data_IF_323722077164
#
_entry.id   IF_323722077164
#
_cell.length_a   1.000
_cell.length_b   1.000
_cell.length_c   1.000
_cell.angle_alpha   90.00
_cell.angle_beta   90.00
_cell.angle_gamma   90.00
#
_symmetry.space_group_name_H-M   'P 1'
#
loop_
_entity.id
_entity.type
_entity.pdbx_description
1 polymer ?
#
# COMPACT_ATOMS: atom_id res chain seq x y z
N UNK A 1 85.94 -102.07 91.30
CA UNK A 1 86.40 -103.65 91.91
C UNK A 1 87.02 -104.09 91.53
N UNK A 2 88.43 -104.76 91.62
CA UNK A 2 89.76 -105.86 92.05
C UNK A 2 88.63 -106.93 91.85
N UNK A 3 88.94 -108.48 91.78
CA UNK A 3 90.78 -108.88 92.47
C UNK A 3 91.16 -109.74 91.61
N UNK A 4 92.55 -109.74 91.88
CA UNK A 4 93.75 -110.48 91.39
C UNK A 4 93.77 -111.79 92.00
N UNK A 5 94.58 -112.90 91.34
CA UNK A 5 94.81 -114.00 90.95
C UNK A 5 95.36 -115.42 91.85
N UNK A 6 96.58 -115.61 91.64
CA UNK A 6 97.42 -117.18 92.33
C UNK A 6 98.27 -117.45 92.93
N UNK A 7 99.03 -118.32 93.40
CA UNK A 7 99.03 -120.00 92.91
C UNK A 7 99.48 -120.70 93.45
N UNK A 8 99.62 -121.93 92.41
CA UNK A 8 100.73 -123.02 92.50
C UNK A 8 101.60 -123.61 93.52
N UNK A 9 102.00 -124.46 94.35
CA UNK A 9 102.27 -126.25 93.91
C UNK A 9 102.50 -126.95 94.72
N UNK A 10 102.70 -128.11 94.22
CA UNK A 10 103.62 -129.67 94.60
C UNK A 10 105.33 -129.47 95.01
N UNK A 11 105.54 -130.69 95.68
CA UNK A 11 105.51 -132.12 95.54
C UNK A 11 105.91 -132.60 96.88
N UNK A 12 106.12 -134.38 96.77
CA UNK A 12 106.00 -135.24 97.81
C UNK A 12 107.70 -135.57 97.74
N UNK A 13 107.93 -136.40 98.41
CA UNK A 13 107.84 -137.79 98.35
C UNK A 13 108.34 -139.44 99.62
N UNK A 14 107.47 -140.21 99.49
CA UNK A 14 108.00 -141.69 99.93
C UNK A 14 108.66 -142.33 101.37
N UNK A 15 108.10 -142.93 101.83
CA UNK A 15 108.24 -144.43 101.72
C UNK A 15 109.48 -144.15 102.27
N UNK A 16 110.11 -146.06 103.46
CA UNK A 16 109.33 -147.19 103.37
C UNK A 16 109.56 -147.84 104.83
N UNK A 17 109.45 -149.02 104.88
CA UNK A 17 109.51 -150.58 105.61
C UNK A 17 110.59 -150.89 105.62
N UNK A 18 111.30 -152.04 106.27
CA UNK A 18 110.53 -153.57 106.83
C UNK A 18 111.18 -153.90 108.13
N UNK A 19 110.66 -155.06 108.61
CA UNK A 19 111.32 -155.88 110.22
C UNK A 19 112.98 -156.65 109.79
N UNK A 20 113.60 -156.98 110.58
CA UNK A 20 113.66 -158.54 111.39
C UNK A 20 114.78 -158.67 111.18
N UNK A 21 115.11 -159.98 112.25
CA UNK A 21 116.41 -160.99 112.02
C UNK A 21 117.60 -160.30 112.06
N UNK A 22 118.78 -161.12 112.99
CA UNK A 22 118.68 -162.68 113.70
C UNK A 22 119.55 -162.93 114.73
N UNK A 23 119.44 -163.91 115.27
CA UNK A 23 120.37 -164.68 116.64
C UNK A 23 121.79 -164.49 116.68
N UNK A 24 122.21 -164.47 117.69
CA UNK A 24 123.36 -165.49 118.55
C UNK A 24 123.48 -165.00 120.01
N UNK A 25 124.02 -166.12 120.61
CA UNK A 25 124.54 -166.21 121.94
C UNK A 25 126.10 -165.09 122.28
N UNK A 26 126.51 -165.22 123.38
CA UNK A 26 126.29 -165.40 124.62
C UNK A 26 126.28 -164.10 125.95
N UNK A 27 125.62 -165.22 126.85
CA UNK A 27 125.64 -164.56 128.68
C UNK A 27 125.40 -163.09 129.20
N UNK A 28 125.26 -162.67 130.50
CA UNK A 28 124.88 -161.63 130.73
C UNK A 28 125.91 -160.63 131.26
N UNK A 29 125.81 -159.64 132.01
CA UNK A 29 124.86 -158.42 132.44
C UNK A 29 124.67 -157.43 131.78
N UNK A 30 124.01 -156.73 130.36
CA UNK A 30 123.72 -155.53 129.58
C UNK A 30 122.22 -154.89 129.33
N UNK A 31 122.23 -155.02 130.47
CA UNK A 31 120.56 -154.37 130.84
C UNK A 31 120.22 -152.71 131.15
N UNK A 32 121.23 -152.99 131.97
CA UNK A 32 121.38 -151.41 133.16
C UNK A 32 121.62 -150.20 132.24
N UNK A 33 122.16 -150.71 131.00
CA UNK A 33 122.86 -149.35 130.47
C UNK A 33 122.11 -148.65 129.40
N UNK A 34 121.29 -149.68 128.72
CA UNK A 34 120.28 -150.00 127.05
C UNK A 34 119.62 -148.81 127.73
N UNK A 35 118.77 -148.63 129.20
CA UNK A 35 117.98 -147.92 129.51
C UNK A 35 118.20 -146.30 130.04
N UNK A 36 119.51 -146.52 130.10
CA UNK A 36 119.81 -144.49 129.80
C UNK A 36 119.82 -144.07 128.81
N UNK A 37 120.40 -144.68 127.74
CA UNK A 37 120.41 -144.46 126.25
C UNK A 37 119.31 -144.05 125.56
N UNK A 38 118.17 -144.59 125.92
CA UNK A 38 116.74 -144.35 125.37
C UNK A 38 115.95 -143.73 126.32
N UNK A 39 116.52 -142.80 127.59
CA UNK A 39 115.83 -141.87 128.10
C UNK A 39 116.50 -140.65 127.77
N UNK A 40 117.90 -140.82 127.31
CA UNK A 40 118.79 -139.63 126.55
C UNK A 40 118.26 -139.58 125.10
N UNK A 41 117.82 -139.95 124.04
CA UNK A 41 117.07 -140.05 122.89
C UNK A 41 115.32 -139.28 123.40
N UNK A 42 114.81 -140.06 124.30
CA UNK A 42 113.54 -139.32 124.64
C UNK A 42 113.53 -137.82 125.23
N UNK A 43 114.92 -137.11 125.33
CA UNK A 43 115.05 -135.86 125.92
C UNK A 43 115.17 -135.12 124.58
N UNK A 44 116.05 -135.69 123.76
CA UNK A 44 116.69 -135.24 122.36
C UNK A 44 115.38 -134.77 121.36
N UNK A 45 114.65 -136.29 121.60
CA UNK A 45 112.98 -135.89 120.53
C UNK A 45 112.14 -135.02 121.42
N UNK A 46 112.41 -134.98 122.85
CA UNK A 46 111.29 -133.94 122.99
C UNK A 46 112.04 -132.12 122.78
N UNK A 47 113.56 -131.83 122.84
CA UNK A 47 113.86 -130.91 122.52
C UNK A 47 113.82 -130.46 121.03
N UNK A 48 114.27 -131.93 119.93
CA UNK A 48 113.54 -131.16 118.78
C UNK A 48 112.05 -131.15 118.73
N UNK A 49 110.97 -131.30 119.47
CA UNK A 49 109.51 -131.36 118.78
C UNK A 49 109.54 -129.43 119.33
N UNK A 50 110.40 -129.27 121.09
CA UNK A 50 110.68 -128.11 121.82
C UNK A 50 110.76 -126.91 120.28
N UNK A 51 112.02 -127.23 119.59
CA UNK A 51 112.40 -125.99 118.48
C UNK A 51 111.43 -126.09 117.40
N UNK A 52 111.02 -127.28 117.28
CA UNK A 52 109.84 -127.10 116.07
C UNK A 52 108.79 -126.20 116.33
N UNK A 53 108.09 -126.56 117.32
CA UNK A 53 106.91 -125.60 118.32
C UNK A 53 107.34 -124.33 118.56
N UNK A 54 108.67 -124.07 119.08
CA UNK A 54 109.15 -122.82 118.33
C UNK A 54 109.38 -122.08 117.25
N UNK A 55 110.08 -122.71 116.68
CA UNK A 55 109.95 -122.30 114.52
C UNK A 55 108.38 -122.18 114.35
N UNK A 56 107.47 -122.98 114.45
CA UNK A 56 106.04 -122.62 114.62
C UNK A 56 105.21 -121.19 114.84
N UNK A 57 105.52 -121.01 116.11
CA UNK A 57 105.32 -119.97 117.13
C UNK A 57 105.93 -118.57 116.07
N UNK A 58 107.29 -118.51 116.14
CA UNK A 58 108.21 -117.62 114.95
C UNK A 58 107.55 -117.62 113.70
N UNK A 59 107.31 -118.79 112.84
CA UNK A 59 106.48 -118.16 111.51
C UNK A 59 105.19 -118.20 112.02
N UNK A 60 104.11 -118.14 112.80
CA UNK A 60 103.46 -117.36 112.90
C UNK A 60 103.18 -116.27 113.21
N UNK A 61 104.33 -115.94 114.38
CA UNK A 61 104.46 -114.25 114.63
C UNK A 61 105.18 -113.55 113.57
N UNK A 62 105.97 -114.10 112.36
CA UNK A 62 106.80 -113.26 111.32
C UNK A 62 105.71 -113.43 110.41
N UNK A 63 104.34 -114.46 110.28
CA UNK A 63 103.54 -114.09 109.27
C UNK A 63 102.57 -112.72 109.66
N UNK A 64 101.99 -112.82 111.04
CA UNK A 64 101.09 -112.09 111.37
C UNK A 64 101.69 -110.70 111.43
N UNK A 65 103.36 -110.63 111.65
CA UNK A 65 103.81 -109.27 111.98
C UNK A 65 103.82 -109.01 110.35
N UNK A 66 104.23 -109.44 109.57
CA UNK A 66 104.40 -109.66 107.68
C UNK A 66 102.96 -109.14 107.00
N UNK A 67 101.85 -110.20 107.52
CA UNK A 67 101.06 -109.39 106.85
C UNK A 67 100.06 -108.56 108.05
N UNK A 68 100.25 -108.21 108.85
CA UNK A 68 99.96 -107.46 109.66
C UNK A 68 100.46 -105.72 109.37
N UNK A 69 101.67 -105.94 108.39
CA UNK A 69 102.70 -104.89 108.03
C UNK A 69 102.02 -104.45 106.69
N UNK A 70 101.76 -105.68 105.97
CA UNK A 70 101.40 -105.58 104.31
C UNK A 70 99.67 -105.06 104.71
N UNK A 71 98.92 -105.71 105.24
CA UNK A 71 97.42 -104.99 105.48
C UNK A 71 97.43 -103.37 105.93
N UNK A 72 98.51 -103.10 106.49
CA UNK A 72 98.82 -102.15 107.18
C UNK A 72 98.79 -101.09 106.06
N UNK A 73 100.19 -101.57 105.30
CA UNK A 73 100.86 -100.92 103.99
C UNK A 73 99.45 -100.91 102.88
N UNK A 74 98.78 -101.35 102.60
CA UNK A 74 97.84 -102.10 101.45
C UNK A 74 96.51 -100.92 102.42
N UNK A 75 96.45 -100.69 103.17
CA UNK A 75 95.05 -99.80 103.88
C UNK A 75 95.56 -98.72 103.86
N UNK A 76 97.06 -98.25 104.05
CA UNK A 76 97.61 -96.96 103.60
C UNK A 76 97.70 -96.54 102.21
N UNK A 77 97.81 -97.61 101.06
CA UNK A 77 98.07 -97.27 100.18
C UNK A 77 96.53 -96.77 99.35
N UNK A 78 95.99 -97.85 100.10
CA UNK A 78 93.97 -97.44 99.60
C UNK A 78 93.88 -96.13 100.33
N UNK A 79 94.08 -95.61 101.23
CA UNK A 79 93.84 -94.48 101.83
C UNK A 79 94.67 -93.13 101.41
N UNK A 80 95.71 -93.75 100.60
CA UNK A 80 96.37 -92.88 99.49
C UNK A 80 96.01 -92.44 98.23
N UNK A 81 95.40 -93.47 97.82
CA UNK A 81 94.64 -94.07 96.20
C UNK A 81 93.19 -93.43 96.48
N UNK A 82 92.52 -93.33 97.70
CA UNK A 82 91.20 -92.49 97.84
C UNK A 82 91.60 -91.58 98.40
N UNK A 83 92.46 -90.26 98.81
CA UNK A 83 92.63 -88.82 98.75
C UNK A 83 92.89 -88.63 97.40
N UNK A 84 93.29 -89.72 96.90
CA UNK A 84 93.83 -89.24 95.29
C UNK A 84 92.55 -89.16 94.36
N UNK A 85 91.59 -89.88 94.64
CA UNK A 85 90.52 -90.29 94.06
C UNK A 85 89.78 -89.02 94.54
N UNK A 86 89.70 -88.85 95.56
CA UNK A 86 89.17 -87.39 96.27
C UNK A 86 89.09 -85.95 95.65
N UNK A 87 90.87 -85.96 95.56
CA UNK A 87 91.49 -85.09 94.94
C UNK A 87 90.92 -84.49 93.63
N UNK A 88 91.17 -86.03 93.27
CA UNK A 88 90.40 -86.15 91.00
C UNK A 88 89.35 -85.67 90.92
N UNK A 89 88.29 -86.46 92.25
CA UNK A 89 86.84 -85.79 91.40
C UNK A 89 86.64 -84.55 92.00
N UNK A 90 87.00 -84.14 93.45
CA UNK A 90 86.97 -82.63 93.35
C UNK A 90 87.49 -81.63 92.36
N UNK A 91 88.60 -81.85 91.63
CA UNK A 91 89.44 -81.47 90.51
C UNK A 91 88.76 -81.24 89.23
N UNK A 92 88.06 -82.25 88.82
CA UNK A 92 86.93 -83.25 87.91
C UNK A 92 85.63 -82.48 87.84
N UNK A 93 84.90 -82.23 89.84
CA UNK A 93 84.04 -81.50 89.69
C UNK A 93 84.24 -80.16 89.42
N UNK A 94 84.71 -79.24 89.70
CA UNK A 94 85.17 -78.07 89.86
C UNK A 94 85.80 -77.82 88.29
N UNK A 95 86.13 -78.67 87.83
CA UNK A 95 86.30 -78.36 86.44
C UNK A 95 85.16 -78.68 85.35
N UNK A 96 84.13 -79.80 85.91
CA UNK A 96 82.63 -79.74 85.12
C UNK A 96 82.11 -78.51 85.56
N UNK A 97 82.15 -77.28 87.20
CA UNK A 97 81.19 -76.78 87.27
C UNK A 97 81.95 -75.24 86.72
N UNK A 98 82.98 -75.03 86.20
CA UNK A 98 83.69 -74.20 85.30
C UNK A 98 83.52 -74.56 83.69
N UNK A 99 83.42 -75.39 83.47
CA UNK A 99 82.60 -75.52 82.13
C UNK A 99 81.38 -75.29 81.94
N UNK A 100 80.38 -75.97 83.20
CA UNK A 100 79.13 -75.25 82.90
C UNK A 100 78.55 -74.01 82.89
N UNK A 101 79.32 -73.33 84.22
CA UNK A 101 79.62 -71.58 84.24
C UNK A 101 79.86 -71.16 82.69
N UNK A 102 80.86 -71.14 81.89
CA UNK A 102 81.46 -71.09 80.77
C UNK A 102 80.27 -70.99 79.37
N UNK A 103 80.18 -72.87 79.44
CA UNK A 103 78.70 -72.92 78.83
C UNK A 103 77.31 -72.52 78.84
N UNK A 104 76.97 -71.89 80.12
CA UNK A 104 75.64 -70.72 80.26
C UNK A 104 76.29 -69.49 79.89
N UNK A 105 78.03 -68.94 80.25
CA UNK A 105 77.69 -67.47 79.59
C UNK A 105 77.92 -67.40 78.75
N UNK A 106 78.51 -68.66 77.50
CA UNK A 106 78.44 -68.94 76.01
C UNK A 106 77.17 -68.70 76.02
N UNK A 107 76.11 -69.71 76.35
CA UNK A 107 74.85 -69.43 75.68
C UNK A 107 74.09 -67.92 75.50
N UNK A 108 74.36 -67.32 77.22
CA UNK A 108 73.41 -66.26 77.52
C UNK A 108 74.02 -64.95 76.08
N UNK A 109 75.60 -65.00 76.19
CA UNK A 109 75.81 -64.31 75.06
C UNK A 109 76.02 -64.79 73.64
N UNK A 110 75.32 -65.72 73.60
CA UNK A 110 75.10 -66.16 72.43
C UNK A 110 73.39 -65.33 72.02
N UNK A 111 72.67 -65.35 73.17
CA UNK A 111 71.08 -65.02 73.12
C UNK A 111 71.13 -63.69 73.25
N UNK A 112 72.08 -63.21 73.63
CA UNK A 112 72.40 -61.71 73.09
C UNK A 112 72.89 -60.68 72.27
N UNK A 113 73.53 -61.89 71.52
CA UNK A 113 74.45 -61.39 70.30
C UNK A 113 72.70 -61.87 69.12
N UNK A 114 72.36 -62.84 69.21
CA UNK A 114 70.96 -63.23 68.40
C UNK A 114 70.16 -61.91 68.69
N UNK A 115 69.89 -61.81 70.02
CA UNK A 115 68.88 -60.86 70.26
C UNK A 115 68.74 -59.23 69.77
N UNK A 116 70.59 -59.07 69.71
CA UNK A 116 71.01 -57.69 68.85
C UNK A 116 71.23 -57.70 67.65
N UNK A 117 71.32 -58.53 67.07
CA UNK A 117 71.37 -58.36 65.85
C UNK A 117 69.85 -58.71 65.23
N UNK A 118 68.93 -59.56 65.80
CA UNK A 118 67.42 -59.48 65.34
C UNK A 118 66.69 -57.70 65.90
N UNK A 119 67.10 -56.94 66.50
CA UNK A 119 67.03 -55.35 67.07
C UNK A 119 67.32 -54.81 66.02
N UNK A 120 68.86 -55.17 65.27
CA UNK A 120 69.50 -54.06 64.26
C UNK A 120 68.85 -54.66 62.82
N UNK A 121 68.43 -56.00 62.79
CA UNK A 121 68.08 -55.90 61.51
C UNK A 121 66.75 -55.65 60.90
N UNK A 122 65.72 -55.79 62.41
CA UNK A 122 64.54 -54.91 62.72
C UNK A 122 64.38 -53.25 62.34
N UNK A 123 65.47 -52.48 63.29
CA UNK A 123 65.69 -51.40 62.83
C UNK A 123 66.33 -51.16 61.89
N UNK A 124 67.57 -51.89 60.95
CA UNK A 124 67.45 -51.74 59.30
C UNK A 124 66.25 -51.39 58.21
N UNK A 125 65.11 -52.93 58.58
CA UNK A 125 64.35 -52.98 57.77
C UNK A 125 63.32 -51.58 57.96
N UNK A 126 62.84 -51.23 59.09
CA UNK A 126 62.23 -50.17 59.53
C UNK A 126 62.97 -48.64 58.71
N UNK A 127 64.01 -48.71 58.72
CA UNK A 127 65.10 -47.84 58.15
C UNK A 127 65.13 -47.51 56.54
N UNK A 128 65.21 -48.64 56.26
CA UNK A 128 64.50 -49.17 54.98
C UNK A 128 63.19 -48.64 54.16
N UNK A 129 62.26 -49.24 55.10
CA UNK A 129 60.97 -49.10 54.64
C UNK A 129 60.64 -47.74 54.94
N UNK A 130 60.98 -46.84 55.48
CA UNK A 130 61.17 -45.48 56.07
C UNK A 130 61.47 -44.42 55.16
N UNK A 131 62.59 -45.07 54.67
CA UNK A 131 63.38 -44.51 53.19
C UNK A 131 62.49 -44.66 51.62
N UNK A 132 62.14 -45.73 51.69
CA UNK A 132 60.97 -45.85 50.74
C UNK A 132 59.55 -45.19 50.68
N UNK A 133 59.14 -45.18 51.79
CA UNK A 133 57.73 -44.45 51.89
C UNK A 133 58.66 -43.19 51.58
N UNK A 134 59.51 -42.34 51.93
CA UNK A 134 60.03 -40.95 51.81
C UNK A 134 59.86 -40.28 50.38
N UNK A 135 60.71 -41.46 49.78
CA UNK A 135 60.93 -41.70 47.94
C UNK A 135 59.62 -41.66 47.48
N UNK A 136 58.74 -41.97 47.89
CA UNK A 136 57.73 -42.28 47.42
C UNK A 136 56.71 -41.00 47.54
N UNK A 137 56.54 -40.74 48.78
CA UNK A 137 56.03 -39.06 49.28
C UNK A 137 56.72 -38.19 48.16
N UNK A 138 57.99 -38.29 47.75
CA UNK A 138 58.71 -36.83 47.46
C UNK A 138 58.88 -37.29 45.92
N UNK A 139 58.18 -38.16 45.53
CA UNK A 139 57.50 -38.37 44.03
C UNK A 139 56.61 -38.03 43.61
N UNK A 140 54.80 -38.22 44.44
CA UNK A 140 53.87 -37.86 44.92
C UNK A 140 53.84 -36.38 44.96
N UNK A 141 54.58 -35.45 45.80
CA UNK A 141 54.66 -34.65 45.88
C UNK A 141 55.18 -33.52 44.39
N UNK A 142 55.91 -33.95 43.84
CA UNK A 142 55.91 -33.60 42.41
C UNK A 142 55.39 -33.42 41.41
N UNK A 143 54.88 -35.12 41.51
CA UNK A 143 53.57 -35.28 40.45
C UNK A 143 52.49 -34.44 40.87
N UNK A 144 51.93 -33.88 42.18
CA UNK A 144 50.99 -32.93 42.91
C UNK A 144 51.84 -31.31 41.94
N UNK A 145 52.78 -31.44 42.17
CA UNK A 145 53.46 -29.72 42.05
C UNK A 145 53.14 -29.75 40.06
N UNK A 146 53.53 -30.71 39.37
CA UNK A 146 53.25 -30.97 37.94
C UNK A 146 52.22 -30.53 37.89
N UNK A 147 51.12 -31.54 38.13
CA UNK A 147 49.79 -31.38 38.13
C UNK A 147 49.32 -30.02 38.49
N UNK A 148 49.78 -28.95 39.53
CA UNK A 148 48.98 -28.02 39.98
C UNK A 148 49.94 -27.05 39.22
N UNK A 149 50.87 -27.14 38.39
CA UNK A 149 51.25 -26.05 37.38
C UNK A 149 50.78 -26.39 35.94
N UNK A 150 50.73 -27.53 35.65
CA UNK A 150 49.56 -27.76 34.56
C UNK A 150 47.77 -27.52 34.50
N UNK A 151 47.87 -27.11 35.65
CA UNK A 151 46.14 -27.11 35.95
C UNK A 151 45.85 -25.22 36.13
N UNK A 152 47.27 -24.78 36.65
CA UNK A 152 47.64 -23.25 36.50
C UNK A 152 47.90 -22.67 35.17
N UNK A 153 48.95 -23.42 34.26
CA UNK A 153 49.01 -23.09 32.48
C UNK A 153 47.13 -23.05 31.97
N UNK A 154 46.59 -24.18 32.13
CA UNK A 154 45.58 -24.40 31.78
C UNK A 154 44.53 -23.15 31.58
N UNK A 155 43.94 -22.87 33.01
CA UNK A 155 43.56 -21.97 33.34
C UNK A 155 43.76 -20.33 32.29
N UNK A 156 45.15 -20.16 32.80
CA UNK A 156 45.88 -19.13 32.23
C UNK A 156 45.51 -18.94 30.34
N UNK A 157 45.41 -19.93 30.24
CA UNK A 157 45.01 -20.01 28.73
C UNK A 157 43.57 -19.66 28.14
N UNK A 158 42.69 -20.67 29.31
CA UNK A 158 41.12 -20.11 29.12
C UNK A 158 41.17 -18.87 29.19
N UNK A 159 41.56 -18.62 30.57
CA UNK A 159 41.52 -17.00 30.50
C UNK A 159 41.70 -15.69 28.70
N UNK A 160 42.97 -16.29 28.69
CA UNK A 160 43.32 -15.44 27.64
C UNK A 160 42.57 -15.92 26.42
N UNK A 161 42.02 -17.11 26.55
CA UNK A 161 41.17 -17.05 25.55
C UNK A 161 39.54 -16.17 25.46
N UNK A 162 38.96 -16.17 26.60
CA UNK A 162 37.87 -15.68 26.40
C UNK A 162 37.82 -13.95 26.78
N UNK A 163 39.86 -13.68 27.40
CA UNK A 163 39.47 -12.35 26.95
C UNK A 163 39.47 -11.77 25.29
N UNK A 164 40.36 -12.57 24.09
CA UNK A 164 40.15 -12.69 22.73
C UNK A 164 38.62 -12.85 22.50
N UNK A 165 37.90 -13.66 23.21
CA UNK A 165 36.41 -14.17 22.83
C UNK A 165 35.87 -13.11 23.05
N UNK A 166 35.98 -12.20 24.25
CA UNK A 166 35.31 -10.51 24.71
C UNK A 166 35.82 -9.42 24.00
N UNK A 167 36.62 -9.43 23.57
CA UNK A 167 37.73 -8.70 22.37
C UNK A 167 36.64 -8.66 21.43
N UNK A 168 36.73 -9.98 21.07
CA UNK A 168 35.51 -9.86 19.44
C UNK A 168 34.48 -9.52 19.77
N UNK A 169 34.17 -9.83 20.65
CA UNK A 169 32.33 -9.78 21.20
C UNK A 169 32.05 -8.34 21.12
N UNK A 170 32.80 -7.20 21.99
CA UNK A 170 32.56 -5.85 22.00
C UNK A 170 33.26 -5.07 20.50
N UNK A 171 34.19 -5.30 19.89
CA UNK A 171 34.53 -5.36 18.80
C UNK A 171 33.42 -5.44 17.56
N UNK A 172 32.67 -6.46 17.45
CA UNK A 172 30.89 -6.87 16.42
C UNK A 172 30.11 -6.28 16.88
N UNK A 173 29.93 -5.98 18.36
CA UNK A 173 29.00 -5.17 19.04
C UNK A 173 28.92 -3.86 18.63
N UNK A 174 30.36 -3.16 18.59
CA UNK A 174 30.23 -1.40 18.06
C UNK A 174 30.26 -1.81 16.99
N UNK A 175 30.42 -2.48 15.86
CA UNK A 175 30.43 -2.58 14.34
C UNK A 175 28.83 -2.24 14.07
N UNK A 176 28.05 -3.13 15.18
CA UNK A 176 26.71 -3.58 14.79
C UNK A 176 25.81 -2.42 15.40
N UNK A 177 26.25 -1.37 16.23
CA UNK A 177 25.49 -0.15 16.77
C UNK A 177 26.12 0.82 15.97
N UNK A 178 27.15 0.47 14.80
CA UNK A 178 27.67 1.65 14.01
C UNK A 178 26.64 1.40 12.83
N UNK A 179 26.59 0.19 12.26
CA UNK A 179 25.59 -0.13 11.33
C UNK A 179 23.83 0.01 11.80
N UNK A 180 24.01 0.03 12.70
CA UNK A 180 22.40 0.27 13.16
C UNK A 180 22.62 1.78 13.14
N UNK A 181 23.41 2.76 13.68
CA UNK A 181 22.91 4.39 13.48
C UNK A 181 23.20 4.46 11.78
N UNK A 182 23.79 3.97 11.02
CA UNK A 182 23.55 4.30 9.55
C UNK A 182 22.66 3.80 9.04
N UNK A 183 21.89 2.41 9.53
CA UNK A 183 20.41 2.57 9.07
C UNK A 183 19.58 3.77 9.60
N UNK A 184 19.79 3.88 10.64
CA UNK A 184 18.69 4.89 11.65
C UNK A 184 18.63 5.95 10.70
N UNK A 185 19.72 6.36 10.39
CA UNK A 185 20.02 7.59 9.60
C UNK A 185 19.65 7.79 8.03
N UNK A 186 19.71 6.39 7.48
CA UNK A 186 19.36 6.57 6.07
C UNK A 186 17.39 6.45 6.27
N UNK A 187 17.20 5.68 7.13
CA UNK A 187 15.94 5.83 7.46
C UNK A 187 15.34 7.62 7.46
N UNK A 188 15.95 8.53 8.39
CA UNK A 188 15.39 9.66 8.57
C UNK A 188 15.52 10.36 6.94
N UNK A 189 16.62 9.97 5.85
CA UNK A 189 16.99 10.43 4.68
C UNK A 189 15.98 10.23 3.95
N UNK A 190 15.80 9.03 4.08
CA UNK A 190 14.73 8.20 3.14
C UNK A 190 13.03 8.62 3.48
N UNK A 191 12.31 8.93 5.09
CA UNK A 191 11.40 9.85 5.07
C UNK A 191 11.31 10.81 4.58
N UNK A 192 12.20 11.67 4.87
CA UNK A 192 12.93 13.12 4.74
C UNK A 192 12.17 13.09 2.75
N UNK A 193 12.96 11.98 1.81
CA UNK A 193 12.89 12.45 0.27
C UNK A 193 11.04 12.14 0.28
N UNK A 194 10.71 11.21 0.89
CA UNK A 194 9.11 10.73 0.98
C UNK A 194 8.86 11.63 1.09
N UNK A 195 8.84 12.12 2.39
CA UNK A 195 7.82 13.97 2.41
C UNK A 195 7.95 14.96 1.94
N UNK A 196 9.00 15.42 0.91
CA UNK A 196 9.29 15.84 -0.29
C UNK A 196 8.82 15.68 -1.32
N UNK A 197 8.51 14.24 -1.77
CA UNK A 197 8.05 14.26 -2.98
C UNK A 197 6.72 14.12 -2.85
N UNK A 198 6.14 13.52 -1.52
CA UNK A 198 4.45 14.09 -1.19
C UNK A 198 3.94 15.50 -1.17
N UNK A 199 5.09 16.63 -0.94
CA UNK A 199 4.77 18.01 -1.08
C UNK A 199 4.70 18.58 -2.58
N UNK A 200 5.46 17.90 -3.29
CA UNK A 200 5.61 18.05 -4.86
C UNK A 200 4.33 17.94 -5.67
N UNK A 201 3.97 16.17 -5.05
CA UNK A 201 3.25 15.76 -5.86
C UNK A 201 1.73 16.69 -5.40
N UNK A 202 1.52 16.82 -3.67
CA UNK A 202 0.59 17.98 -3.33
C UNK A 202 0.39 19.78 -4.59
N UNK A 203 1.36 20.03 -5.12
CA UNK A 203 1.68 21.13 -5.78
C UNK A 203 1.00 20.71 -7.20
N UNK A 204 1.59 19.65 -7.50
CA UNK A 204 1.60 19.00 -9.03
C UNK A 204 -0.03 19.27 -9.01
N UNK A 205 -0.99 18.17 -8.16
CA UNK A 205 -2.27 18.37 -7.91
C UNK A 205 -3.07 19.41 -7.60
N UNK A 206 -2.70 20.45 -7.47
CA UNK A 206 -3.33 21.75 -6.91
C UNK A 206 -2.91 22.55 -8.54
N UNK A 207 -1.91 22.78 -8.90
CA UNK A 207 -1.54 23.09 -10.28
C UNK A 207 -2.78 22.57 -11.67
N UNK A 208 -2.64 21.20 -11.22
CA UNK A 208 -3.52 20.21 -12.26
C UNK A 208 -4.73 20.97 -12.15
N UNK A 209 -5.14 20.77 -10.94
CA UNK A 209 -6.80 21.26 -10.54
C UNK A 209 -7.15 22.73 -11.30
N UNK A 210 -6.20 23.82 -10.85
CA UNK A 210 -6.21 25.54 -11.20
C UNK A 210 -6.03 25.29 -12.72
N UNK A 211 -5.37 24.31 -13.48
CA UNK A 211 -5.20 24.21 -14.90
C UNK A 211 -6.53 24.15 -15.10
N UNK A 212 -7.43 22.78 -14.39
CA UNK A 212 -8.48 22.29 -15.03
C UNK A 212 -9.66 23.50 -14.84
N UNK A 213 -9.95 23.94 -13.62
CA UNK A 213 -10.84 25.07 -13.76
C UNK A 213 -10.49 26.30 -14.89
N UNK A 214 -9.25 26.53 -15.13
CA UNK A 214 -8.94 27.52 -15.91
C UNK A 214 -9.01 26.92 -17.56
N UNK A 215 -9.10 26.14 -17.93
CA UNK A 215 -9.55 25.28 -18.69
C UNK A 215 -11.15 25.29 -18.81
N UNK A 216 -11.68 24.52 -18.06
CA UNK A 216 -13.28 25.02 -18.13
C UNK A 216 -14.22 26.55 -17.95
N UNK A 217 -13.31 27.04 -17.15
CA UNK A 217 -13.61 28.96 -17.72
C UNK A 217 -13.48 29.26 -18.91
N UNK A 218 -12.47 28.63 -19.33
CA UNK A 218 -12.45 29.27 -20.81
C UNK A 218 -13.00 28.79 -21.84
N UNK A 219 -13.10 27.11 -21.67
CA UNK A 219 -14.29 26.52 -22.34
C UNK A 219 -15.60 27.27 -22.68
N UNK A 220 -16.24 27.90 -20.78
CA UNK A 220 -17.46 28.43 -20.92
C UNK A 220 -17.73 29.85 -21.63
N UNK A 221 -16.17 30.39 -21.33
CA UNK A 221 -16.25 32.06 -22.03
C UNK A 221 -16.26 31.89 -23.87
N UNK A 222 -15.64 30.91 -23.95
CA UNK A 222 -15.41 30.21 -25.65
C UNK A 222 -17.01 30.33 -26.28
N UNK A 223 -17.63 29.08 -25.45
CA UNK A 223 -19.22 29.07 -26.01
C UNK A 223 -19.96 29.87 -25.66
N UNK A 224 -19.89 30.98 -24.85
CA UNK A 224 -20.55 31.91 -24.78
C UNK A 224 -20.14 32.71 -25.63
N UNK A 225 -19.24 33.38 -26.37
CA UNK A 225 -18.93 33.78 -26.96
C UNK A 225 -19.36 33.73 -28.28
N UNK A 226 -19.55 32.49 -29.01
CA UNK A 226 -19.61 31.49 -29.86
C UNK A 226 -21.32 31.88 -29.74
N UNK A 227 -21.90 31.79 -28.74
CA UNK A 227 -23.68 31.55 -28.78
C UNK A 227 -24.22 32.61 -28.83
N UNK A 228 -23.39 33.81 -28.58
CA UNK A 228 -23.52 35.34 -28.37
C UNK A 228 -23.36 35.72 -30.24
N UNK A 229 -22.21 35.76 -30.86
CA UNK A 229 -21.74 35.58 -31.97
C UNK A 229 -23.12 34.70 -33.12
N UNK A 230 -23.65 33.35 -32.73
CA UNK A 230 -24.24 33.29 -33.60
C UNK A 230 -25.76 33.46 -33.62
N UNK A 231 -26.17 34.14 -32.51
CA UNK A 231 -27.08 35.19 -31.85
C UNK A 231 -27.38 36.27 -32.63
N UNK A 232 -25.89 37.15 -33.05
CA UNK A 232 -25.70 38.02 -33.24
C UNK A 232 -26.05 37.90 -35.43
N UNK A 233 -25.24 36.53 -35.84
CA UNK A 233 -25.17 36.19 -37.37
C UNK A 233 -27.04 35.81 -37.88
N UNK A 234 -27.62 35.22 -36.63
CA UNK A 234 -29.10 35.01 -36.81
C UNK A 234 -29.99 36.18 -37.28
N UNK A 235 -30.02 37.03 -36.00
CA UNK A 235 -30.26 38.74 -36.00
C UNK A 235 -30.18 39.40 -37.24
N UNK A 236 -28.74 39.34 -37.39
CA UNK A 236 -28.69 40.07 -39.26
C UNK A 236 -29.04 39.48 -40.30
N UNK A 237 -29.21 37.97 -40.00
CA UNK A 237 -29.29 37.51 -41.50
C UNK A 237 -31.05 37.56 -41.27
N UNK A 238 -31.41 37.82 -40.54
CA UNK A 238 -33.42 37.96 -40.30
C UNK A 238 -33.46 39.28 -40.81
N UNK A 239 -32.95 40.63 -40.01
CA UNK A 239 -33.10 42.01 -40.42
C UNK A 239 -32.64 41.95 -42.02
N UNK A 240 -30.94 41.23 -42.80
CA UNK A 240 -31.36 41.25 -44.37
C UNK A 240 -32.20 40.33 -45.27
N UNK A 241 -32.59 39.40 -44.39
CA UNK A 241 -34.06 38.95 -44.95
C UNK A 241 -35.20 40.30 -44.83
N UNK A 242 -35.54 40.80 -44.30
CA UNK A 242 -36.87 41.26 -43.81
C UNK A 242 -36.56 42.49 -44.89
N UNK A 243 -35.05 43.25 -44.99
CA UNK A 243 -34.88 44.45 -45.56
C UNK A 243 -34.91 43.85 -47.29
N UNK A 244 -34.38 42.65 -47.65
CA UNK A 244 -34.62 42.32 -49.03
C UNK A 244 -36.28 42.13 -49.19
N UNK A 245 -36.76 41.79 -48.40
CA UNK A 245 -38.70 41.38 -48.66
C UNK A 245 -39.21 42.98 -49.12
N UNK A 246 -38.54 44.16 -48.08
CA UNK A 246 -38.85 45.61 -48.20
C UNK A 246 -38.74 46.00 -49.48
N UNK A 247 -37.62 45.85 -49.76
CA UNK A 247 -37.13 46.04 -51.10
C UNK A 247 -37.74 45.42 -51.67
N UNK A 248 -37.87 44.39 -52.48
CA UNK A 248 -38.71 43.26 -53.46
C UNK A 248 -39.72 43.88 -53.79
N UNK A 249 -41.07 44.28 -52.15
CA UNK A 249 -42.04 44.78 -52.23
C UNK A 249 -42.16 46.03 -52.88
N UNK A 250 -41.46 47.25 -52.46
CA UNK A 250 -40.98 48.18 -52.83
C UNK A 250 -40.56 48.71 -54.84
N UNK A 251 -40.09 47.53 -54.93
CA UNK A 251 -39.59 47.58 -56.64
C UNK A 251 -41.07 47.12 -56.99
N UNK A 252 -41.51 45.90 -56.35
CA UNK A 252 -42.92 45.51 -57.39
C UNK A 252 -44.15 46.83 -57.49
N UNK A 253 -44.00 47.18 -56.26
CA UNK A 253 -44.78 49.05 -56.41
C UNK A 253 -44.50 49.90 -56.68
N UNK A 254 -43.21 50.09 -57.12
CA UNK A 254 -42.73 50.92 -58.46
C UNK A 254 -42.77 49.97 -59.84
N UNK A 255 -42.59 48.66 -60.21
CA UNK A 255 -43.52 48.36 -61.55
C UNK A 255 -44.94 48.88 -61.19
N UNK A 256 -45.90 48.42 -60.39
CA UNK A 256 -47.06 48.74 -60.41
C UNK A 256 -47.81 50.06 -61.05
N UNK A 257 -46.88 51.15 -59.90
CA UNK A 257 -47.14 52.35 -60.40
C UNK A 257 -46.40 52.68 -61.52
N UNK A 258 -45.64 52.14 -61.82
CA UNK A 258 -45.36 52.71 -63.33
C UNK A 258 -46.14 52.02 -64.61
N UNK A 259 -46.31 51.03 -64.17
CA UNK A 259 -47.56 50.49 -65.16
C UNK A 259 -48.78 51.41 -65.31
N UNK A 260 -49.74 51.65 -64.27
CA UNK A 260 -50.61 52.52 -64.13
C UNK A 260 -50.24 53.86 -64.55
N UNK A 261 -49.36 54.39 -63.76
CA UNK A 261 -48.79 55.60 -64.74
C UNK A 261 -48.64 55.50 -66.49
N UNK A 262 -48.11 54.45 -67.26
CA UNK A 262 -48.11 54.15 -68.44
C UNK A 262 -49.53 54.04 -69.04
N UNK A 263 -50.83 53.51 -68.28
CA UNK A 263 -51.85 53.32 -68.46
C UNK A 263 -52.63 54.96 -68.35
N UNK A 264 -51.90 55.26 -67.59
CA UNK A 264 -52.64 56.63 -67.73
C UNK A 264 -52.23 57.81 -68.87
N UNK A 265 -50.71 57.91 -68.99
CA UNK A 265 -50.40 58.06 -70.31
C UNK A 265 -51.61 57.94 -71.34
N UNK A 266 -51.47 56.62 -71.77
CA UNK A 266 -52.13 56.39 -72.90
C UNK A 266 -53.57 57.01 -72.73
N UNK A 267 -54.44 57.05 -71.55
CA UNK A 267 -55.90 57.53 -71.44
C UNK A 267 -55.86 58.85 -71.69
N UNK A 268 -54.64 59.89 -70.98
CA UNK A 268 -54.45 60.95 -71.61
C UNK A 268 -54.32 61.46 -72.91
N UNK A 269 -53.64 60.64 -73.64
CA UNK A 269 -53.83 60.45 -75.24
C UNK A 269 -55.16 60.51 -75.96
N UNK A 270 -55.49 59.40 -75.28
CA UNK A 270 -56.93 58.97 -75.87
C UNK A 270 -58.30 60.46 -75.57
N UNK A 271 -58.11 60.52 -74.31
CA UNK A 271 -58.53 61.73 -73.92
C UNK A 271 -58.22 63.38 -74.73
N UNK A 272 -57.09 63.34 -75.07
CA UNK A 272 -56.89 64.48 -76.11
C UNK A 272 -57.28 64.45 -77.21
N UNK A 273 -57.67 62.81 -77.94
CA UNK A 273 -57.68 62.43 -79.30
C UNK A 273 -59.76 62.91 -79.16
N UNK A 274 -60.23 62.23 -78.28
CA UNK A 274 -61.46 62.46 -77.81
C UNK A 274 -62.03 63.85 -78.24
N UNK A 275 -60.76 64.37 -77.33
CA UNK A 275 -61.37 66.04 -76.86
C UNK A 275 -61.17 67.12 -78.18
N UNK A 276 -60.09 66.22 -78.65
CA UNK A 276 -60.05 67.12 -80.41
C UNK A 276 -61.34 66.66 -81.51
N UNK A 277 -61.83 65.74 -81.20
CA UNK A 277 -62.66 65.16 -81.91
C UNK A 277 -64.24 65.69 -81.69
N UNK A 278 -64.36 65.49 -80.31
CA UNK A 278 -64.97 66.96 -80.09
C UNK A 278 -65.34 68.13 -80.34
N UNK A 279 -64.18 68.67 -80.24
CA UNK A 279 -63.66 69.70 -80.84
C UNK A 279 -64.27 70.23 -82.70
N UNK A 280 -63.82 69.23 -83.29
CA UNK A 280 -64.46 69.42 -84.22
C UNK A 280 -65.85 68.76 -84.78
N UNK A 281 -66.32 67.67 -83.96
CA UNK A 281 -67.82 67.41 -83.95
C UNK A 281 -68.42 68.83 -83.37
N UNK A 282 -68.02 69.58 -82.62
CA UNK A 282 -69.29 70.62 -82.11
C UNK A 282 -68.24 71.85 -83.34
N UNK A 283 -67.51 71.80 -83.86
CA UNK A 283 -67.27 73.01 -85.14
C UNK A 283 -68.25 72.91 -86.26
N UNK A 284 -68.36 71.37 -87.05
CA UNK A 284 -69.55 71.22 -87.73
C UNK A 284 -70.52 71.05 -87.23
N UNK A 285 -70.82 70.81 -85.86
CA UNK A 285 -72.70 71.53 -85.33
C UNK A 285 -72.67 72.91 -85.35
N UNK A 286 -71.43 73.52 -85.38
CA UNK A 286 -71.74 75.16 -85.49
C UNK A 286 -71.89 75.41 -86.96
N UNK A 287 -71.11 75.15 -87.97
CA UNK A 287 -71.20 74.95 -89.52
C UNK A 287 -72.54 74.36 -89.65
N UNK A 288 -73.04 73.59 -89.46
CA UNK A 288 -74.53 72.54 -89.35
C UNK A 288 -75.65 74.07 -89.38
N UNK A 289 -75.07 74.55 -87.61
CA UNK A 289 -76.19 75.58 -87.58
C UNK A 289 -75.90 76.77 -88.50
N UNK A 290 -74.92 77.02 -88.85
CA UNK A 290 -74.78 78.09 -89.65
C UNK A 290 -75.53 77.36 -91.03
N UNK A 291 -75.19 76.76 -91.38
CA UNK A 291 -75.73 76.37 -92.64
C UNK A 291 -77.73 76.15 -92.50
N UNK A 292 -77.43 76.02 -91.60
CA UNK A 292 -79.62 75.97 -90.94
C UNK A 292 -79.61 77.21 -90.97
N UNK A 293 -78.92 78.34 -90.13
CA UNK A 293 -79.43 79.50 -89.99
C UNK A 293 -79.74 80.23 -91.49
N UNK A 294 -78.77 79.77 -92.21
CA UNK A 294 -78.58 80.37 -93.67
C UNK A 294 -79.88 79.24 -94.39
N UNK A 295 -79.92 78.64 -94.69
CA UNK A 295 -81.02 77.89 -95.18
C UNK A 295 -82.25 78.69 -94.90
N UNK A 296 -82.61 78.96 -93.40
CA UNK A 296 -83.73 79.67 -92.75
C UNK A 296 -83.74 81.06 -93.66
N UNK A 297 -82.49 81.68 -93.31
CA UNK A 297 -82.30 82.96 -94.33
C UNK A 297 -82.89 83.38 -95.54
N UNK A 298 -82.82 82.30 -96.70
CA UNK A 298 -82.92 82.12 -98.04
C UNK A 298 -84.62 81.84 -98.01
N UNK A 299 -85.40 80.87 -96.99
CA UNK A 299 -86.42 80.65 -97.06
C UNK A 299 -87.30 81.76 -96.82
N UNK A 300 -86.67 82.73 -95.84
CA UNK A 300 -87.48 83.80 -95.39
C UNK A 300 -87.15 84.85 -95.81
N UNK A 301 -86.25 84.97 -97.04
CA UNK A 301 -86.27 86.20 -98.40
C UNK A 301 -87.10 85.42 -99.69
N UNK A 302 -86.72 84.33 -99.79
CA UNK A 302 -88.15 83.51 -100.93
C UNK A 302 -89.59 83.89 -100.81
N UNK A 303 -89.66 83.92 -99.29
CA UNK A 303 -90.78 83.83 -98.95
C UNK A 303 -91.29 85.37 -98.69
N UNK A 304 -90.61 86.70 -98.57
CA UNK A 304 -91.10 88.14 -99.08
C UNK A 304 -91.14 88.91 -99.91
N UNK A 305 -90.20 87.92 -101.39
CA UNK A 305 -90.05 88.95 -102.40
C UNK A 305 -91.24 88.07 -103.51
N UNK A 306 -91.65 87.10 -102.96
CA UNK A 306 -93.00 86.38 -103.70
C UNK A 306 -94.35 87.32 -103.37
N UNK A 307 -94.22 87.56 -102.33
CA UNK A 307 -95.29 88.25 -102.14
C UNK A 307 -95.28 89.80 -102.40
N UNK A 308 -94.75 90.25 -102.46
CA UNK A 308 -94.33 92.18 -103.04
C UNK A 308 -94.04 91.88 -104.86
N UNK A 309 -94.41 90.78 -105.40
CA UNK A 309 -94.23 90.99 -107.47
C UNK A 309 -95.62 90.88 -108.15
N UNK A 310 -96.43 89.99 -107.34
CA UNK A 310 -97.27 89.77 -108.00
C UNK A 310 -98.60 91.24 -108.53
N UNK A 311 -98.91 91.53 -107.02
CA UNK A 311 -99.66 92.81 -107.19
C UNK A 311 -99.60 94.08 -108.15
N UNK A 312 -98.41 94.63 -108.00
CA UNK A 312 -98.32 95.72 -108.92
C UNK A 312 -98.52 95.12 -110.23
N UNK A 313 -98.03 94.44 -110.92
CA UNK A 313 -98.40 93.77 -112.42
C UNK A 313 -99.90 93.50 -112.42
N UNK A 314 -100.46 93.17 -111.39
CA UNK A 314 -101.92 92.96 -111.71
C UNK A 314 -102.66 94.42 -112.18
N UNK A 315 -102.87 95.19 -110.79
CA UNK A 315 -102.68 96.79 -110.77
C UNK A 315 -102.57 97.57 -111.92
N UNK A 316 -101.37 97.51 -112.68
CA UNK A 316 -101.31 98.06 -113.59
C UNK A 316 -101.86 97.70 -114.81
N UNK A 317 -102.05 96.45 -115.04
CA UNK A 317 -103.04 96.07 -116.22
C UNK A 317 -104.68 96.21 -116.30
N UNK A 318 -105.15 96.42 -114.69
CA UNK A 318 -106.66 96.56 -114.92
C UNK A 318 -106.36 97.71 -115.12
N UNK A 319 -105.55 99.19 -114.86
CA UNK A 319 -105.84 100.58 -115.05
C UNK A 319 -105.40 101.09 -116.75
N UNK A 320 -104.75 100.19 -117.28
CA UNK A 320 -104.69 100.56 -118.89
C UNK A 320 -105.69 100.13 -119.36
N UNK A 321 -106.39 98.78 -119.23
CA UNK A 321 -107.92 98.40 -119.84
C UNK A 321 -109.06 99.55 -118.96
N UNK A 322 -108.99 100.10 -117.93
CA UNK A 322 -110.17 101.10 -118.11
C UNK A 322 -109.51 102.69 -118.41
N UNK A 323 -108.69 102.88 -118.65
CA UNK A 323 -108.01 104.12 -119.83
C UNK A 323 -108.63 104.04 -121.25
N UNK A 324 -108.34 102.78 -121.70
CA UNK A 324 -108.40 102.42 -123.28
C UNK A 324 -109.98 102.42 -123.55
N UNK A 325 -110.84 101.94 -122.50
CA UNK A 325 -112.25 101.29 -122.83
C UNK A 325 -113.22 103.23 -123.45
N UNK A 326 -114.03 102.82 -124.32
CA UNK A 326 -115.09 104.26 -124.68
C UNK A 326 -115.69 104.58 -123.51
N UNK A 327 -115.70 105.96 -123.13
CA UNK A 327 -116.78 106.70 -122.49
C UNK A 327 -118.18 106.23 -122.03
N UNK A 328 -118.93 105.80 -122.46
CA UNK A 328 -120.05 104.89 -122.64
C UNK A 328 -120.31 103.67 -122.31
N UNK A 329 -119.62 102.76 -122.58
CA UNK A 329 -119.87 101.33 -121.59
C UNK A 329 -119.58 101.03 -120.24
N UNK A 330 -120.78 100.45 -119.84
CA UNK A 330 -121.17 100.19 -118.54
C UNK A 330 -119.65 99.08 -117.45
N UNK A 331 -119.21 98.59 -118.40
CA UNK A 331 -117.92 97.60 -117.67
C UNK A 331 -116.65 98.51 -117.21
N UNK A 332 -116.71 99.73 -117.57
CA UNK A 332 -115.61 100.63 -116.91
C UNK A 332 -115.77 100.88 -115.45
N UNK A 333 -116.89 100.37 -114.97
CA UNK A 333 -117.52 100.25 -113.81
C UNK A 333 -117.30 99.28 -113.04
N UNK A 334 -117.38 98.08 -113.53
CA UNK A 334 -116.83 97.17 -113.00
C UNK A 334 -115.60 96.45 -112.53
N UNK A 335 -114.59 97.10 -113.78
CA UNK A 335 -112.86 97.48 -113.61
C UNK A 335 -112.72 98.11 -112.78
N UNK A 336 -113.44 99.46 -112.22
CA UNK A 336 -113.03 100.25 -111.24
C UNK A 336 -113.30 99.67 -109.62
N UNK A 337 -114.58 99.08 -109.63
CA UNK A 337 -114.85 98.07 -108.35
C UNK A 337 -113.73 97.06 -107.95
N UNK A 338 -113.33 96.64 -109.17
CA UNK A 338 -112.24 95.42 -109.15
C UNK A 338 -110.60 96.12 -108.79
N UNK A 339 -110.49 97.32 -109.43
CA UNK A 339 -109.50 98.22 -108.50
C UNK A 339 -109.43 98.92 -107.10
N UNK A 340 -111.02 99.06 -106.74
CA UNK A 340 -110.70 99.39 -105.66
C UNK A 340 -111.07 98.56 -104.26
N UNK A 341 -111.06 96.86 -104.94
CA UNK A 341 -111.39 95.67 -103.98
C UNK A 341 -109.29 95.71 -103.83
N UNK A 342 -108.79 95.39 -104.97
CA UNK A 342 -107.64 94.84 -105.50
C UNK A 342 -106.51 95.97 -104.43
N UNK A 343 -106.92 97.70 -104.61
CA UNK A 343 -106.36 98.62 -104.19
C UNK A 343 -106.54 98.53 -102.51
N UNK A 344 -107.56 98.08 -102.01
CA UNK A 344 -107.94 98.52 -100.41
C UNK A 344 -108.36 99.81 -100.35
N UNK A 345 -109.19 100.53 -101.55
CA UNK A 345 -109.74 101.58 -101.24
C UNK A 345 -110.21 101.94 -100.11
N UNK A 346 -110.35 102.93 -99.51
CA UNK A 346 -111.04 103.53 -98.56
C UNK A 346 -112.84 104.26 -98.75
N UNK A 347 -113.41 104.15 -98.25
CA UNK A 347 -115.03 104.57 -98.60
C UNK A 347 -114.43 105.88 -99.47
N UNK A 348 -114.28 106.89 -98.50
CA UNK A 348 -114.41 108.44 -99.23
C UNK A 348 -113.91 108.17 -100.92
N UNK A 349 -112.86 107.42 -100.82
CA UNK A 349 -111.70 107.24 -102.29
C UNK A 349 -112.81 106.05 -103.12
N UNK A 350 -113.27 105.68 -102.87
CA UNK A 350 -114.48 105.07 -103.35
C UNK A 350 -115.74 105.72 -103.98
N UNK A 351 -116.34 106.64 -102.82
CA UNK A 351 -116.97 107.62 -103.40
C UNK A 351 -116.85 108.39 -104.12
N UNK A 352 -115.62 109.48 -104.21
CA UNK A 352 -114.94 110.27 -105.19
C UNK A 352 -114.51 109.26 -106.84
N UNK A 353 -114.59 108.13 -106.40
CA UNK A 353 -114.19 107.34 -107.67
C UNK A 353 -115.90 107.22 -108.39
N UNK A 354 -117.06 107.27 -107.71
CA UNK A 354 -118.19 107.04 -108.51
C UNK A 354 -118.84 105.73 -108.03
N UNK A 355 -118.32 104.61 -107.44
CA UNK A 355 -118.38 103.85 -107.26
C UNK A 355 -119.01 102.93 -106.22
N UNK A 356 -119.77 103.90 -105.12
CA UNK A 356 -120.75 103.65 -104.52
C UNK A 356 -121.97 104.28 -104.20
N UNK A 357 -123.26 103.70 -104.32
CA UNK A 357 -124.55 104.23 -104.07
C UNK A 357 -125.03 103.93 -102.66
N UNK A 358 -124.66 104.18 -101.28
CA UNK A 358 -124.97 103.97 -100.35
C UNK A 358 -125.33 102.48 -99.40
N UNK A 359 -124.25 101.80 -98.66
CA UNK A 359 -124.89 101.28 -97.64
C UNK A 359 -123.80 100.13 -97.06
N UNK A 360 -123.44 99.99 -96.13
CA UNK A 360 -123.93 99.42 -94.65
C UNK A 360 -123.21 97.76 -94.48
N UNK A 361 -121.84 97.85 -93.71
CA UNK A 361 -122.35 96.78 -92.44
C UNK A 361 -122.44 95.13 -92.52
N UNK A 362 -121.79 94.14 -91.92
CA UNK A 362 -120.66 94.01 -90.88
C UNK A 362 -120.72 92.49 -90.48
N UNK A 363 -119.05 92.77 -89.76
CA UNK A 363 -118.70 91.44 -88.41
C UNK A 363 -119.12 90.04 -88.50
N UNK A 364 -119.07 89.22 -87.52
CA UNK A 364 -118.49 88.86 -86.07
C UNK A 364 -117.87 87.66 -85.50
N UNK A 365 -117.18 87.59 -84.98
CA UNK A 365 -117.34 86.72 -83.68
C UNK A 365 -117.04 84.96 -84.05
N UNK A 366 -116.77 83.68 -83.34
CA UNK A 366 -115.96 83.62 -81.74
C UNK A 366 -115.62 82.01 -81.52
N UNK A 367 -114.86 82.14 -80.49
CA UNK A 367 -114.38 80.86 -79.64
C UNK A 367 -113.74 79.34 -79.95
N UNK A 368 -112.75 78.79 -79.61
CA UNK A 368 -112.01 77.91 -78.98
C UNK A 368 -112.48 76.07 -79.02
N UNK A 369 -111.54 75.23 -79.55
CA UNK A 369 -111.21 73.94 -78.83
C UNK A 369 -109.81 73.78 -79.45
N UNK A 370 -109.03 72.51 -79.25
CA UNK A 370 -108.85 71.64 -78.15
C UNK A 370 -108.55 70.09 -78.44
N UNK A 371 -107.36 69.46 -77.54
CA UNK A 371 -107.17 68.18 -77.40
C UNK A 371 -105.35 67.81 -78.43
N UNK A 372 -104.70 66.83 -78.34
CA UNK A 372 -104.82 66.07 -77.19
C UNK A 372 -104.18 64.80 -77.97
N UNK A 373 -103.62 63.37 -77.60
CA UNK A 373 -102.69 63.18 -76.43
C UNK A 373 -102.20 61.72 -75.68
N UNK A 374 -101.05 61.50 -75.87
CA UNK A 374 -100.63 60.25 -75.56
C UNK A 374 -99.54 59.37 -76.03
N UNK A 375 -98.58 58.66 -74.94
CA UNK A 375 -98.84 57.65 -74.25
C UNK A 375 -98.59 56.16 -73.91
N UNK A 376 -97.59 55.98 -73.38
CA UNK A 376 -97.63 55.39 -71.84
C UNK A 376 -96.58 54.31 -71.81
N UNK A 377 -96.89 53.31 -70.68
CA UNK A 377 -97.02 53.28 -69.00
C UNK A 377 -96.58 51.87 -68.95
N UNK A 378 -95.92 51.62 -67.75
CA UNK A 378 -96.37 50.00 -66.76
C UNK A 378 -95.92 50.20 -65.36
N UNK A 379 -96.47 50.10 -64.22
CA UNK A 379 -96.28 49.71 -62.74
C UNK A 379 -97.17 48.75 -62.72
N UNK A 380 -96.50 47.90 -61.60
CA UNK A 380 -97.33 47.70 -60.40
C UNK A 380 -96.45 46.06 -59.85
N UNK A 381 -96.45 46.45 -57.65
CA UNK A 381 -96.44 46.08 -56.39
C UNK A 381 -95.05 44.74 -56.60
N UNK A 382 -95.54 44.25 -55.33
CA UNK A 382 -94.23 43.29 -54.41
C UNK A 382 -92.59 43.62 -54.26
N UNK A 383 -92.08 43.37 -52.92
CA UNK A 383 -91.66 42.46 -52.38
C UNK A 383 -89.93 42.01 -52.95
N UNK A 384 -89.16 42.14 -52.26
CA UNK A 384 -88.59 42.70 -51.35
C UNK A 384 -87.67 43.50 -51.10
N UNK A 385 -87.27 44.08 -49.69
CA UNK A 385 -86.25 44.05 -48.49
C UNK A 385 -85.43 42.80 -48.51
N UNK A 386 -84.11 43.36 -49.12
CA UNK A 386 -82.88 42.70 -48.97
C UNK A 386 -81.80 43.67 -49.05
N UNK A 387 -81.99 45.18 -48.36
CA UNK A 387 -80.87 45.83 -48.56
C UNK A 387 -80.81 45.74 -46.58
N UNK A 388 -81.09 45.51 -45.90
CA UNK A 388 -81.11 45.69 -44.49
C UNK A 388 -80.20 44.28 -44.15
N UNK A 389 -79.86 43.40 -45.53
CA UNK A 389 -79.24 42.23 -44.90
C UNK A 389 -77.89 42.17 -44.89
N UNK A 390 -77.46 42.74 -46.02
CA UNK A 390 -75.87 43.06 -46.22
C UNK A 390 -74.89 43.82 -45.05
N UNK A 391 -76.44 45.16 -44.92
CA UNK A 391 -75.71 45.95 -43.58
C UNK A 391 -75.56 44.95 -42.32
N UNK A 392 -76.57 44.27 -41.74
CA UNK A 392 -76.79 43.49 -40.69
C UNK A 392 -75.46 42.30 -40.64
N UNK A 393 -75.75 41.78 -41.94
CA UNK A 393 -74.20 40.59 -41.75
C UNK A 393 -72.86 41.60 -41.59
N UNK A 394 -72.63 42.85 -42.31
CA UNK A 394 -71.29 43.10 -41.84
C UNK A 394 -71.03 43.83 -40.49
N UNK A 395 -72.12 44.36 -40.09
CA UNK A 395 -72.11 44.80 -38.43
C UNK A 395 -72.11 43.79 -37.49
N UNK A 396 -72.72 42.14 -37.99
CA UNK A 396 -72.62 41.02 -36.99
C UNK A 396 -70.67 40.68 -37.35
N UNK A 397 -70.42 40.66 -38.65
CA UNK A 397 -69.24 40.01 -38.70
C UNK A 397 -68.34 41.21 -37.77
N UNK A 398 -68.39 42.71 -38.11
CA UNK A 398 -67.48 43.70 -37.26
C UNK A 398 -67.69 43.48 -35.94
N UNK A 399 -68.90 42.95 -35.42
CA UNK A 399 -68.98 42.46 -33.67
C UNK A 399 -68.25 41.37 -33.41
N UNK A 400 -68.38 40.31 -34.30
CA UNK A 400 -67.64 39.09 -33.99
C UNK A 400 -66.47 38.92 -33.94
N UNK A 401 -65.69 39.93 -34.74
CA UNK A 401 -64.00 40.28 -35.03
C UNK A 401 -63.99 40.95 -33.65
N UNK A 402 -64.31 42.02 -33.41
CA UNK A 402 -63.91 43.13 -32.16
C UNK A 402 -64.12 41.76 -31.17
N UNK A 403 -65.01 41.36 -30.67
CA UNK A 403 -64.88 40.55 -29.73
C UNK A 403 -64.07 39.03 -29.20
N UNK A 404 -63.83 38.95 -30.96
CA UNK A 404 -62.59 37.67 -30.65
C UNK A 404 -61.03 38.36 -30.30
N UNK A 405 -60.65 39.41 -30.35
CA UNK A 405 -59.36 39.78 -30.45
C UNK A 405 -59.23 40.26 -28.81
N UNK A 406 -59.74 40.08 -27.69
CA UNK A 406 -59.51 40.16 -26.69
C UNK A 406 -60.19 39.39 -25.82
N UNK A 407 -59.09 38.49 -25.55
CA UNK A 407 -59.81 36.79 -24.83
C UNK A 407 -58.47 35.89 -24.78
N UNK A 408 -57.99 35.99 -23.51
CA UNK A 408 -57.14 34.89 -23.08
C UNK A 408 -55.70 34.88 -24.04
N UNK A 409 -54.35 34.46 -23.75
CA UNK A 409 -54.09 33.74 -21.82
C UNK A 409 -53.07 35.12 -21.62
N UNK A 410 -53.44 34.67 -19.99
CA UNK A 410 -52.46 35.34 -18.97
C UNK A 410 -51.51 34.07 -18.19
N UNK A 411 -50.36 34.23 -18.40
CA UNK A 411 -49.96 33.37 -17.37
C UNK A 411 -49.88 34.31 -16.09
N UNK A 412 -49.82 33.76 -14.61
CA UNK A 412 -48.88 32.53 -14.36
C UNK A 412 -49.81 31.86 -13.19
N UNK A 413 -49.90 30.72 -12.96
CA UNK A 413 -49.38 30.59 -11.07
C UNK A 413 -49.14 29.23 -11.00
N UNK A 414 -48.02 28.64 -10.41
CA UNK A 414 -48.04 27.42 -10.00
C UNK A 414 -47.53 27.66 -8.41
N UNK A 415 -48.29 26.51 -7.68
CA UNK A 415 -47.47 26.50 -6.34
C UNK A 415 -47.52 24.90 -5.83
N UNK A 416 -46.36 24.65 -5.40
CA UNK A 416 -45.76 23.63 -4.73
C UNK A 416 -46.51 22.97 -3.62
N UNK A 417 -47.34 21.54 -3.46
CA UNK A 417 -47.34 20.69 -2.40
C UNK A 417 -47.13 19.45 -2.79
N UNK A 418 -45.90 18.08 -1.96
CA UNK A 418 -45.63 17.18 -2.18
C UNK A 418 -46.14 16.22 -0.69
N UNK A 419 -46.48 15.32 -0.34
CA UNK A 419 -46.85 14.90 1.32
C UNK A 419 -47.05 13.50 1.04
N UNK A 420 -46.77 12.74 1.87
CA UNK A 420 -46.50 11.11 2.22
C UNK A 420 -45.59 10.48 1.46
N UNK A 421 -44.56 9.47 1.77
CA UNK A 421 -44.70 8.69 2.99
C UNK A 421 -43.05 8.28 3.17
N UNK A 422 -42.88 8.32 4.47
CA UNK A 422 -42.34 7.76 5.45
C UNK A 422 -41.55 6.41 4.99
N UNK A 423 -40.87 4.99 5.31
CA UNK A 423 -39.42 5.53 6.93
C UNK A 423 -38.10 5.29 6.17
N UNK A 424 -37.15 5.23 6.84
CA UNK A 424 -36.66 5.78 8.36
C UNK A 424 -35.27 4.82 8.89
N UNK A 425 -34.73 6.13 9.30
CA UNK A 425 -33.91 5.63 10.70
C UNK A 425 -32.89 7.07 11.06
N UNK A 426 -32.11 6.66 12.45
CA UNK A 426 -32.22 7.17 13.16
C UNK A 426 -30.98 8.54 13.79
N UNK A 427 -31.56 9.20 15.16
CA UNK A 427 -30.73 10.23 16.04
C UNK A 427 -29.49 9.50 16.23
N UNK A 428 -28.37 10.29 16.55
CA UNK A 428 -27.95 11.16 17.67
C UNK A 428 -26.97 11.77 17.01
N UNK A 429 -26.84 13.28 17.53
CA UNK A 429 -26.98 13.93 18.48
C UNK A 429 -25.88 14.95 18.76
N UNK A 430 -26.31 16.61 19.54
CA UNK A 430 -25.56 17.96 18.90
C UNK A 430 -24.45 17.62 20.48
N UNK A 431 -23.61 19.20 19.89
CA UNK A 431 -23.28 20.05 20.93
C UNK A 431 -22.37 21.38 20.32
N UNK A 432 -22.80 22.71 20.86
CA UNK A 432 -22.21 23.75 21.12
C UNK A 432 -20.57 24.40 20.28
N UNK A 433 -21.20 25.49 19.57
CA UNK A 433 -20.68 26.91 20.05
C UNK A 433 -19.29 26.95 19.96
N UNK A 434 -18.62 28.46 19.53
CA UNK A 434 -18.06 29.34 20.20
C UNK A 434 -16.73 29.08 19.71
N UNK A 435 -15.95 30.37 18.86
CA UNK A 435 -15.65 31.79 19.31
C UNK A 435 -15.67 32.84 17.78
N UNK A 436 -15.00 33.90 17.84
CA UNK A 436 -14.52 34.88 16.90
C UNK A 436 -13.59 35.63 17.33
N UNK A 437 -13.01 36.24 16.02
CA UNK A 437 -12.17 37.37 16.55
C UNK A 437 -10.46 37.58 16.55
N UNK A 438 -10.42 37.83 15.55
CA UNK A 438 -9.08 39.26 15.55
C UNK A 438 -7.64 39.20 15.30
N UNK A 439 -6.69 40.30 14.77
CA UNK A 439 -5.75 40.30 14.74
C UNK A 439 -4.38 39.19 13.91
N UNK A 440 -3.90 39.77 13.13
CA UNK A 440 -3.39 41.31 12.62
C UNK A 440 -2.34 41.82 13.31
N UNK A 441 -0.72 42.11 12.90
CA UNK A 441 -0.22 42.46 11.95
C UNK A 441 1.24 42.08 11.61
N UNK A 442 2.21 42.09 10.80
CA UNK A 442 3.40 42.74 10.68
C UNK A 442 4.37 41.74 11.19
N UNK A 443 6.06 42.03 11.25
CA UNK A 443 6.33 42.70 9.25
C UNK A 443 7.85 42.42 9.31
N UNK A 444 8.84 42.73 9.00
CA UNK A 444 10.68 42.32 8.86
C UNK A 444 10.81 41.15 8.86
N UNK A 445 12.33 40.71 8.00
CA UNK A 445 12.95 41.85 7.39
C UNK A 445 14.27 41.21 6.62
N UNK A 446 15.14 41.81 6.29
CA UNK A 446 16.23 41.69 4.92
C UNK A 446 17.10 40.60 5.48
N UNK A 447 17.56 39.29 4.74
CA UNK A 447 19.34 39.09 4.50
C UNK A 447 18.67 37.90 3.34
N UNK A 448 19.68 38.58 1.98
CA UNK A 448 20.92 38.77 2.05
C UNK A 448 21.89 37.78 1.88
N UNK A 449 22.30 37.03 0.21
CA UNK A 449 23.39 36.96 -0.11
C UNK A 449 24.39 35.59 0.47
N UNK A 450 24.56 34.30 0.20
CA UNK A 450 25.56 33.99 -0.39
C UNK A 450 25.58 32.78 -1.33
N UNK A 451 25.24 32.47 -2.56
CA UNK A 451 25.41 31.08 -3.34
C UNK A 451 26.77 31.11 -3.78
N UNK A 452 27.32 29.79 -3.05
CA UNK A 452 28.91 29.37 -3.83
C UNK A 452 28.36 28.10 -4.69
N UNK A 453 29.18 28.21 -5.73
CA UNK A 453 29.40 27.45 -7.08
C UNK A 453 30.78 26.76 -7.06
N UNK A 454 31.21 25.77 -6.96
CA UNK A 454 32.12 25.07 -7.31
C UNK A 454 32.03 23.72 -7.85
N UNK A 455 32.32 22.86 -8.91
CA UNK A 455 32.16 21.70 -9.09
C UNK A 455 33.64 21.07 -9.67
N UNK A 456 33.82 19.85 -9.06
CA UNK A 456 34.84 19.18 -9.52
C UNK A 456 34.32 18.28 -10.64
N UNK A 457 34.78 18.29 -11.50
CA UNK A 457 34.16 16.79 -13.04
C UNK A 457 35.94 16.44 -13.12
N UNK A 458 35.59 14.91 -13.97
CA UNK A 458 36.74 13.69 -13.64
C UNK A 458 37.40 13.58 -14.37
N UNK A 459 38.67 14.14 -13.98
CA UNK A 459 39.97 13.15 -14.54
C UNK A 459 40.10 11.60 -14.08
N UNK A 460 39.52 10.40 -15.03
CA UNK A 460 40.25 9.50 -14.89
C UNK A 460 41.11 8.43 -15.21
N UNK A 461 42.16 8.26 -14.97
CA UNK A 461 43.30 8.25 -16.44
C UNK A 461 43.41 6.73 -16.42
N UNK A 462 43.43 6.13 -17.99
CA UNK A 462 43.50 5.00 -18.43
C UNK A 462 45.28 4.62 -18.19
N UNK A 463 45.78 4.17 -16.90
CA UNK A 463 47.18 3.46 -17.02
C UNK A 463 46.55 1.56 -16.73
N UNK A 464 47.12 0.80 -18.08
CA UNK A 464 47.45 -0.73 -17.69
C UNK A 464 48.92 -0.24 -18.64
N UNK A 465 49.71 -1.33 -18.57
CA UNK A 465 51.15 -1.13 -18.81
C UNK A 465 50.89 -2.90 -18.86
N UNK A 466 52.08 -3.26 -19.38
CA UNK A 466 52.13 -4.22 -20.54
C UNK A 466 53.48 -5.89 -19.26
N UNK A 467 52.98 -6.94 -19.66
CA UNK A 467 54.11 -7.85 -19.42
C UNK A 467 54.52 -8.57 -18.86
N UNK A 468 54.35 -9.59 -18.65
CA UNK A 468 55.34 -10.89 -17.95
C UNK A 468 55.19 -11.34 -17.16
N UNK A 469 55.18 -12.37 -16.35
CA UNK A 469 56.29 -13.70 -16.84
C UNK A 469 54.82 -15.26 -16.75
#
# INVERSE_FOLDING_TARGET
>A
MSDSPPPSSEPSPSSPTPNGHTDQNEEPQTIIQKLRDELEKAREEKESLASQHQTLLSKVSNIRNTLGAKLKQDAEELDRQGQLIDQLTSERDDLSSTLTLLQTELETSHSELESTTSKYDALRSRMQVSAQESMHRERELRDLQNQLEQTRLDRDEWKRSCEKEKAVAEEVRVEYEEVRRTLEMLRGEEEGVVGELEREREKARNLQAVLQDFQAAKDHELRQAVKDYESQLTQVTQSLAEFKSRALNAELQLEETQSTTSRALQLEKELKEKNLLIGKLRHEAVIMNEHLIEALRRLRRSSTETKSSVDGRLVTNILLQFLTTPRADSKRFEMLALLGTILSWNEEEREKAGLLRAGSHTLLHQKSTGWGGGGGKSPELERTDETESFSRLWVEFLLKEANAGDGAQQLPLTPSTTASSLPGSPTLGPSNLRAPQTRRLASIGSAASAAVASAPDLVNGKGKERMRE
#
